data_IF_711462163906
#
_entry.id   IF_711462163906
#
_cell.length_a   1.000
_cell.length_b   1.000
_cell.length_c   1.000
_cell.angle_alpha   90.00
_cell.angle_beta   90.00
_cell.angle_gamma   90.00
#
_symmetry.space_group_name_H-M   'P 1'
#
loop_
_entity.id
_entity.type
_entity.pdbx_description
1 polymer ?
#
# COMPACT_ATOMS: atom_id res chain seq x y z
N UNK A 1 -8.27 -0.37 -34.02
CA UNK A 1 -8.56 -1.05 -33.30
C UNK A 1 -7.12 -2.22 -33.53
N UNK A 2 -6.30 -2.98 -34.19
CA UNK A 2 -5.27 -3.40 -34.31
C UNK A 2 -4.29 -2.88 -34.18
N UNK A 3 -4.20 -1.70 -34.85
CA UNK A 3 -2.99 -0.31 -34.87
C UNK A 3 -2.99 0.74 -33.47
N UNK A 4 -3.86 0.56 -32.80
CA UNK A 4 -4.19 1.35 -31.26
C UNK A 4 -3.66 0.55 -30.21
N UNK A 5 -4.33 -0.64 -30.33
CA UNK A 5 -4.32 -1.66 -29.04
C UNK A 5 -2.72 -1.65 -29.08
N UNK A 6 -2.11 -1.88 -30.26
CA UNK A 6 -0.41 -2.20 -30.56
C UNK A 6 0.47 -0.95 -30.40
N UNK A 7 -0.05 0.38 -30.03
CA UNK A 7 0.26 1.34 -29.67
C UNK A 7 0.34 1.32 -28.29
N UNK A 8 -1.21 1.29 -27.61
CA UNK A 8 -1.22 1.04 -26.38
C UNK A 8 -0.21 0.02 -25.66
N UNK A 9 -0.11 -0.62 -25.97
CA UNK A 9 1.09 -1.50 -25.60
C UNK A 9 2.41 -1.30 -25.59
N UNK A 10 2.97 -1.17 -26.39
CA UNK A 10 4.22 -0.27 -26.39
C UNK A 10 4.15 1.38 -24.89
N UNK A 11 3.64 1.96 -24.89
CA UNK A 11 3.41 2.81 -24.28
C UNK A 11 2.95 2.19 -22.90
N UNK A 12 2.66 1.17 -22.30
CA UNK A 12 2.57 -0.05 -21.36
C UNK A 12 3.70 -0.06 -21.00
N UNK A 13 4.59 -1.13 -21.79
CA UNK A 13 5.63 -1.56 -22.05
C UNK A 13 6.99 -0.47 -21.32
N UNK A 14 6.45 0.26 -22.38
CA UNK A 14 7.70 1.69 -22.12
C UNK A 14 7.78 2.23 -20.64
N UNK A 15 6.62 2.70 -19.83
CA UNK A 15 6.19 3.05 -18.89
C UNK A 15 6.80 2.20 -17.72
N UNK A 16 6.50 0.81 -17.78
CA UNK A 16 7.07 -0.82 -17.12
C UNK A 16 8.32 -0.90 -16.98
N UNK A 17 9.34 -0.78 -18.28
CA UNK A 17 10.47 -0.87 -18.32
C UNK A 17 11.55 0.61 -17.16
N UNK A 18 10.80 1.62 -17.80
CA UNK A 18 11.36 2.64 -16.83
C UNK A 18 10.87 2.56 -15.10
N UNK A 19 9.72 2.32 -14.44
CA UNK A 19 9.34 2.17 -13.42
C UNK A 19 10.30 0.82 -12.73
N UNK A 20 10.68 -0.02 -13.61
CA UNK A 20 11.60 -1.20 -13.14
C UNK A 20 13.02 -0.88 -13.02
N UNK A 21 13.61 0.04 -13.28
CA UNK A 21 14.74 0.99 -13.86
C UNK A 21 14.93 1.94 -12.76
N UNK A 22 13.84 2.70 -12.21
CA UNK A 22 13.63 3.45 -11.36
C UNK A 22 14.07 2.63 -9.36
N UNK A 23 13.45 1.80 -9.22
CA UNK A 23 13.87 1.00 -8.45
C UNK A 23 15.69 0.31 -8.11
N UNK A 24 16.06 1.29 -8.86
CA UNK A 24 17.67 1.03 -8.43
C UNK A 24 18.63 2.22 -9.17
N UNK A 25 17.89 3.34 -9.36
CA UNK A 25 18.39 4.47 -9.70
C UNK A 25 18.62 5.49 -8.51
N UNK A 26 19.23 6.05 -8.58
CA UNK A 26 20.39 7.19 -7.54
C UNK A 26 19.76 8.55 -7.42
N UNK A 27 19.60 8.66 -8.70
CA UNK A 27 18.66 10.49 -9.41
C UNK A 27 17.33 10.45 -9.61
N UNK A 28 16.55 11.19 -9.27
CA UNK A 28 15.50 11.90 -9.14
C UNK A 28 14.66 11.27 -10.72
N UNK A 29 13.46 11.21 -10.49
CA UNK A 29 12.96 10.92 -12.25
C UNK A 29 12.44 12.22 -12.83
N UNK A 30 12.71 12.07 -14.22
CA UNK A 30 12.40 13.79 -14.54
C UNK A 30 10.83 12.99 -15.08
N UNK A 31 9.79 14.00 -14.92
CA UNK A 31 8.61 13.85 -15.75
C UNK A 31 8.59 12.87 -17.25
N UNK A 32 7.94 11.96 -17.35
CA UNK A 32 8.14 10.95 -18.27
C UNK A 32 6.88 10.58 -19.09
N UNK A 33 6.04 11.64 -18.91
CA UNK A 33 4.89 11.08 -19.69
C UNK A 33 4.80 11.76 -20.90
N UNK A 34 4.71 11.35 -22.24
CA UNK A 34 4.80 11.82 -23.55
C UNK A 34 3.67 12.98 -23.55
N UNK A 35 2.85 12.13 -23.93
CA UNK A 35 0.87 12.66 -23.96
C UNK A 35 0.24 12.36 -23.37
N UNK A 36 -1.23 12.44 -23.18
CA UNK A 36 -2.27 12.06 -22.14
C UNK A 36 -2.42 10.64 -22.57
N UNK A 37 -2.39 10.28 -23.74
CA UNK A 37 -2.63 8.61 -24.12
C UNK A 37 -1.47 7.57 -22.90
N UNK A 38 -0.59 8.57 -22.82
CA UNK A 38 0.10 7.83 -21.56
C UNK A 38 -0.60 7.17 -20.46
N UNK A 39 -1.12 8.64 -20.03
CA UNK A 39 -2.08 8.59 -18.73
C UNK A 39 -3.13 7.67 -18.79
N UNK A 40 -3.50 7.44 -19.81
CA UNK A 40 -5.03 6.69 -20.43
C UNK A 40 -4.75 5.54 -19.93
N UNK A 41 -3.36 5.22 -20.72
CA UNK A 41 -3.09 3.39 -20.58
C UNK A 41 -2.44 3.24 -19.79
N UNK A 42 -1.79 4.13 -18.65
CA UNK A 42 -1.50 3.64 -17.26
C UNK A 42 -2.86 3.74 -16.31
N UNK A 43 -3.61 4.84 -16.48
CA UNK A 43 -5.00 4.56 -15.58
C UNK A 43 -5.35 3.25 -16.18
N UNK A 44 -5.83 3.03 -16.81
CA UNK A 44 -6.54 1.83 -17.46
C UNK A 44 -5.98 0.35 -16.64
N UNK A 45 -4.85 0.32 -16.22
CA UNK A 45 -3.83 -0.96 -16.75
C UNK A 45 -3.00 -0.84 -15.06
N UNK A 46 -2.25 -0.06 -14.69
CA UNK A 46 -0.97 0.03 -13.70
C UNK A 46 -1.94 0.54 -12.29
N UNK A 47 -2.86 1.76 -12.98
CA UNK A 47 -3.53 2.08 -12.26
C UNK A 47 -4.62 1.84 -11.54
N UNK A 48 -5.12 0.55 -12.07
CA UNK A 48 -6.04 -0.36 -11.79
C UNK A 48 -5.62 -1.36 -10.40
N UNK A 49 -4.58 -1.88 -10.99
CA UNK A 49 -3.68 -2.72 -10.02
C UNK A 49 -2.76 -1.84 -8.40
N UNK A 50 -2.78 -1.00 -8.53
CA UNK A 50 -2.77 0.30 -7.58
C UNK A 50 -3.67 0.28 -6.70
N UNK A 51 -4.63 1.04 -7.27
CA UNK A 51 -6.26 0.72 -6.79
C UNK A 51 -6.35 -0.58 -5.74
N UNK A 52 -6.45 -1.30 -6.52
CA UNK A 52 -6.66 -3.47 -5.36
C UNK A 52 -5.76 -2.98 -4.42
N UNK A 53 -4.51 -2.39 -4.12
CA UNK A 53 -3.59 -2.16 -3.42
C UNK A 53 -4.38 -1.19 -2.48
N UNK A 54 -4.85 -0.36 -2.94
CA UNK A 54 -5.58 0.86 -1.82
C UNK A 54 -6.77 0.26 -1.01
N UNK A 55 -7.53 -0.64 -1.98
CA UNK A 55 -9.05 -1.13 -1.94
C UNK A 55 -8.48 -2.04 -0.62
N UNK A 56 -7.66 -2.78 -0.64
CA UNK A 56 -7.39 -3.58 0.34
C UNK A 56 -6.88 -2.33 1.97
N UNK A 57 -5.86 -1.85 1.84
CA UNK A 57 -5.60 -1.13 2.61
C UNK A 57 -6.57 -0.53 3.41
N UNK A 58 -7.28 0.61 2.33
CA UNK A 58 -8.55 1.34 2.60
C UNK A 58 -9.43 0.51 3.72
N UNK A 59 -9.79 -0.81 3.21
CA UNK A 59 -10.23 -1.81 4.34
C UNK A 59 -10.09 -2.28 5.69
N UNK A 60 -8.81 -2.61 6.00
CA UNK A 60 -8.18 -2.04 6.62
C UNK A 60 -8.13 -1.58 7.55
N UNK A 61 -7.91 0.05 7.45
CA UNK A 61 -8.21 1.23 7.79
C UNK A 61 -9.19 1.38 8.27
N UNK A 62 -10.72 0.70 7.97
CA UNK A 62 -11.79 1.29 8.24
C UNK A 62 -12.27 0.14 9.36
N UNK A 63 -11.58 -0.94 9.41
CA UNK A 63 -11.84 -2.17 10.19
C UNK A 63 -11.01 -1.92 11.59
N UNK A 64 -9.98 -1.22 11.30
CA UNK A 64 -8.96 -0.67 12.52
C UNK A 64 -8.48 0.56 13.46
N UNK A 65 -9.14 1.46 12.36
CA UNK A 65 -9.13 2.88 13.03
C UNK A 65 -10.43 3.37 13.11
N UNK A 66 -11.22 2.82 13.85
CA UNK A 66 -13.08 3.15 14.54
C UNK A 66 -13.09 4.83 14.52
N UNK A 67 -13.70 5.28 13.76
CA UNK A 67 -14.15 7.07 13.58
C UNK A 67 -13.29 7.41 12.49
N UNK A 68 -12.05 7.25 11.82
CA UNK A 68 -11.86 7.18 10.45
C UNK A 68 -12.59 7.79 9.46
N UNK A 69 -13.09 8.72 9.30
CA UNK A 69 -13.79 9.72 8.71
C UNK A 69 -13.24 10.83 8.15
N UNK A 70 -12.65 11.30 6.56
CA UNK A 70 -11.68 11.75 6.26
C UNK A 70 -13.03 13.30 5.42
N UNK A 71 -13.14 14.35 5.93
CA UNK A 71 -14.06 14.91 4.90
C UNK A 71 -12.98 15.87 3.64
N UNK A 72 -11.48 15.74 4.19
CA UNK A 72 -10.94 16.15 3.11
C UNK A 72 -9.29 15.07 2.97
N UNK A 73 -8.82 15.35 1.57
CA UNK A 73 -7.37 14.66 1.44
C UNK A 73 -6.44 15.59 0.62
N UNK A 74 -5.21 15.35 1.14
CA UNK A 74 -4.08 15.45 0.18
C UNK A 74 -3.32 14.54 -0.43
N UNK A 75 -3.03 14.88 -2.14
CA UNK A 75 -2.85 13.33 -2.57
C UNK A 75 -1.36 14.49 -3.45
N UNK A 76 -0.24 13.21 -2.81
CA UNK A 76 0.94 13.90 -2.90
C UNK A 76 2.20 13.03 -3.79
N UNK A 77 2.09 13.34 -4.88
CA UNK A 77 1.96 12.72 -6.44
C UNK A 77 1.28 11.98 -6.66
N UNK A 78 0.29 12.81 -7.14
CA UNK A 78 -1.21 12.11 -7.45
C UNK A 78 -1.41 11.15 -8.80
N UNK A 79 -0.60 11.20 -9.64
CA UNK A 79 -0.54 10.84 -10.94
C UNK A 79 -2.20 10.63 -11.46
N UNK A 80 -2.45 9.66 -11.46
CA UNK A 80 -4.37 9.46 -11.87
C UNK A 80 -4.52 9.83 -11.17
N UNK A 81 -4.82 10.04 -9.76
CA UNK A 81 -5.76 10.35 -8.53
C UNK A 81 -6.14 9.07 -8.18
N UNK A 82 -5.42 7.56 -8.62
CA UNK A 82 -6.09 6.24 -8.19
C UNK A 82 -6.34 5.96 -6.57
N UNK A 83 -4.80 6.82 -5.41
CA UNK A 83 -5.12 7.04 -4.22
C UNK A 83 -6.47 7.66 -3.82
N UNK A 84 -6.46 8.72 -4.13
CA UNK A 84 -7.55 9.80 -4.06
C UNK A 84 -9.56 8.89 -4.62
N UNK A 85 -8.83 8.71 -5.66
CA UNK A 85 -10.46 8.10 -5.98
C UNK A 85 -11.04 6.60 -5.50
N UNK A 86 -10.11 5.94 -4.97
CA UNK A 86 -10.14 4.52 -3.88
C UNK A 86 -10.65 5.52 -2.55
N UNK A 87 -9.65 6.48 -1.91
CA UNK A 87 -10.52 6.93 -0.54
C UNK A 87 -11.62 7.90 -0.75
N UNK A 88 -11.97 8.14 -1.83
CA UNK A 88 -13.53 8.96 -1.82
C UNK A 88 -14.45 8.05 -1.87
N UNK A 89 -14.53 6.55 -2.63
CA UNK A 89 -15.32 5.70 -3.00
C UNK A 89 -15.73 4.93 -1.75
N UNK A 90 -14.65 5.03 -0.65
CA UNK A 90 -14.36 4.06 0.57
C UNK A 90 -14.83 5.26 1.70
N UNK A 91 -14.75 6.04 1.56
CA UNK A 91 -15.27 6.99 2.28
C UNK A 91 -16.29 8.50 1.91
N UNK A 92 -16.97 7.94 1.57
CA UNK A 92 -17.89 9.11 0.92
C UNK A 92 -18.18 10.80 1.41
N UNK A 93 -18.11 10.81 2.69
CA UNK A 93 -17.99 11.93 3.29
C UNK A 93 -16.75 13.01 2.94
N UNK A 94 -15.79 12.18 2.17
CA UNK A 94 -14.50 13.37 1.71
C UNK A 94 -14.96 14.08 0.71
N UNK A 95 -14.96 15.59 1.09
CA UNK A 95 -15.81 16.49 -0.08
C UNK A 95 -14.93 17.06 -0.66
N UNK A 96 -13.41 17.07 -0.11
CA UNK A 96 -12.62 17.66 -0.73
C UNK A 96 -11.26 16.99 -0.96
N UNK A 97 -10.67 17.23 -2.19
CA UNK A 97 -9.49 16.19 -2.55
C UNK A 97 -7.77 17.37 -2.77
N UNK A 98 -7.33 17.40 -2.54
CA UNK A 98 -5.84 18.27 -2.65
C UNK A 98 -5.58 17.67 -3.87
N UNK A 99 -4.81 17.68 -5.04
CA UNK A 99 -3.81 17.03 -5.86
C UNK A 99 -2.56 17.93 -5.84
N UNK A 100 -1.47 17.16 -5.71
CA UNK A 100 -0.73 17.37 -6.41
C UNK A 100 0.60 16.37 -7.09
N UNK A 101 1.04 17.04 -8.04
CA UNK A 101 2.43 16.16 -8.93
C UNK A 101 3.27 17.37 -9.27
N UNK A 102 4.57 16.65 -9.77
CA UNK A 102 5.30 16.94 -10.29
C UNK A 102 4.96 17.61 -12.11
N UNK A 103 3.93 16.88 -12.23
CA UNK A 103 3.53 16.86 -13.25
C UNK A 103 2.03 17.73 -13.45
N UNK A 104 2.45 18.57 -14.25
CA UNK A 104 0.97 19.35 -14.52
C UNK A 104 -0.45 18.76 -15.18
N UNK A 105 0.45 18.22 -16.21
CA UNK A 105 -0.83 16.98 -17.04
C UNK A 105 -1.17 15.82 -16.14
N UNK A 106 -0.58 15.28 -15.71
CA UNK A 106 -0.76 14.31 -14.50
C UNK A 106 -1.96 15.18 -13.00
N UNK A 107 -1.68 16.29 -12.84
CA UNK A 107 -2.79 17.02 -12.25
C UNK A 107 -4.02 17.47 -12.99
N UNK A 108 -3.71 17.59 -14.24
CA UNK A 108 -4.94 18.36 -15.23
C UNK A 108 -5.85 16.70 -15.14
N UNK A 109 -5.37 15.25 -15.34
CA UNK A 109 -5.53 14.00 -15.38
C UNK A 109 -6.57 13.53 -14.71
N UNK A 110 -5.37 13.52 -13.40
CA UNK A 110 -5.93 12.99 -12.03
C UNK A 110 -7.31 13.58 -11.69
N UNK A 111 -7.28 15.51 -11.83
CA UNK A 111 -8.67 15.96 -11.60
C UNK A 111 -9.46 15.47 -12.29
N UNK A 112 -10.09 15.57 -14.20
CA UNK A 112 -10.77 15.20 -14.93
C UNK A 112 -11.06 13.80 -14.33
N UNK A 113 -10.31 12.71 -13.70
CA UNK A 113 -10.56 11.46 -13.60
C UNK A 113 -11.48 11.64 -12.10
N UNK A 114 -11.08 11.97 -11.08
CA UNK A 114 -11.64 12.10 -10.13
C UNK A 114 -13.20 12.99 -9.97
N UNK A 115 -13.43 13.82 -10.97
CA UNK A 115 -14.58 14.61 -11.02
C UNK A 115 -15.42 13.76 -12.04
N UNK A 116 -14.99 13.01 -12.89
CA UNK A 116 -16.02 12.14 -13.55
C UNK A 116 -16.65 10.82 -12.92
N UNK A 117 -15.92 10.73 -11.88
CA UNK A 117 -16.46 9.41 -10.78
C UNK A 117 -16.60 9.92 -9.75
N UNK A 118 -16.50 10.99 -9.18
CA UNK A 118 -17.36 11.46 -7.64
C UNK A 118 -17.49 13.22 -7.96
N UNK A 119 -18.61 13.54 -8.92
CA UNK A 119 -19.12 14.80 -9.22
C UNK A 119 -19.12 15.80 -7.72
N UNK A 120 -19.45 15.60 -6.87
CA UNK A 120 -19.51 16.12 -5.68
C UNK A 120 -18.58 16.51 -4.91
N UNK A 121 -17.58 16.18 -5.31
CA UNK A 121 -15.99 16.35 -4.73
C UNK A 121 -15.29 17.50 -4.62
N UNK A 122 -14.89 18.43 -4.48
CA UNK A 122 -14.19 19.91 -4.36
C UNK A 122 -13.02 19.38 -4.95
N UNK A 123 -12.37 19.75 -6.02
CA UNK A 123 -10.98 19.45 -6.26
C UNK A 123 -10.33 20.81 -6.49
N UNK A 124 -9.12 20.59 -5.79
CA UNK A 124 -8.13 21.84 -6.13
C UNK A 124 -6.94 21.28 -6.42
N UNK A 125 -6.13 21.98 -7.28
CA UNK A 125 -4.65 21.36 -8.11
C UNK A 125 -3.66 22.35 -7.39
N UNK A 126 -2.53 21.98 -6.75
CA UNK A 126 -1.85 22.75 -6.26
C UNK A 126 -0.91 22.32 -6.56
N UNK A 127 -0.14 23.56 -7.08
CA UNK A 127 1.22 23.76 -7.61
C UNK A 127 2.55 23.73 -6.71
N UNK A 128 1.90 24.37 -5.27
CA UNK A 128 2.97 24.59 -4.45
C UNK A 128 2.15 23.80 -3.26
N UNK A 129 2.56 23.50 -2.62
CA UNK A 129 1.94 23.26 -1.35
C UNK A 129 1.65 23.91 -0.09
N UNK A 130 0.76 24.35 -0.37
CA UNK A 130 0.09 25.67 1.61
C UNK A 130 0.64 24.94 2.22
N UNK A 131 0.72 25.69 3.57
CA UNK A 131 0.24 25.09 4.78
C UNK A 131 -0.86 24.36 5.13
N UNK A 132 -1.05 23.61 4.40
CA UNK A 132 -2.51 23.01 4.68
C UNK A 132 -2.22 21.95 5.52
N UNK A 133 -2.79 21.06 6.31
CA UNK A 133 -2.71 19.91 7.52
C UNK A 133 -3.11 19.39 7.20
N UNK A 134 -2.93 18.03 6.37
CA UNK A 134 -3.57 17.06 5.76
C UNK A 134 -3.49 15.84 6.46
N UNK A 135 -5.27 15.47 6.45
CA UNK A 135 -5.98 14.15 7.07
C UNK A 135 -7.22 13.93 6.23
N UNK A 136 -6.61 12.57 5.59
CA UNK A 136 -5.04 12.74 5.33
C UNK A 136 -3.88 12.65 4.40
N UNK A 137 -2.98 12.84 4.15
CA UNK A 137 -2.21 12.74 3.01
C UNK A 137 -2.05 11.22 2.86
N UNK A 138 -2.17 11.45 1.53
CA UNK A 138 -2.09 10.26 0.08
C UNK A 138 -0.72 10.07 -0.23
N UNK A 139 0.30 9.16 0.03
CA UNK A 139 1.40 9.10 -0.85
C UNK A 139 1.32 7.56 -1.72
N UNK A 140 1.43 7.36 -3.20
CA UNK A 140 1.01 6.36 -3.32
C UNK A 140 2.53 5.94 -4.82
N UNK A 141 3.47 5.12 -4.35
CA UNK A 141 4.16 4.68 -5.43
C UNK A 141 5.25 5.46 -5.98
N UNK A 142 5.32 6.14 -5.24
CA UNK A 142 6.81 6.98 -5.55
C UNK A 142 8.01 7.31 -4.92
N UNK A 143 8.02 6.58 -3.93
CA UNK A 143 9.62 6.51 -3.48
C UNK A 143 11.01 5.99 -3.78
N UNK A 144 10.05 5.01 -4.47
CA UNK A 144 11.19 4.43 -6.36
C UNK A 144 11.16 5.45 -7.01
N UNK A 145 11.15 6.62 -6.93
CA UNK A 145 11.49 7.44 -7.92
C UNK A 145 12.38 8.76 -7.38
N UNK A 146 12.02 8.71 -5.89
CA UNK A 146 12.77 9.87 -5.87
C UNK A 146 13.57 9.55 -5.58
N UNK A 147 15.19 10.97 -5.26
CA UNK A 147 15.75 11.86 -5.22
C UNK A 147 16.04 11.86 -3.77
N UNK A 148 17.10 11.47 -3.09
CA UNK A 148 17.34 11.62 -1.89
C UNK A 148 16.79 13.37 -0.98
N UNK A 149 16.48 13.95 -1.68
CA UNK A 149 16.05 15.75 -1.44
C UNK A 149 14.67 15.74 -1.85
N UNK A 150 14.18 14.75 -2.77
CA UNK A 150 12.81 14.95 -2.92
C UNK A 150 12.10 14.49 -1.58
N UNK A 151 12.97 13.02 -1.38
CA UNK A 151 12.57 12.11 0.06
C UNK A 151 12.66 12.87 1.48
N UNK A 152 13.80 14.33 1.62
CA UNK A 152 13.49 14.92 2.74
C UNK A 152 12.33 16.23 2.44
N UNK A 153 12.06 16.49 1.36
CA UNK A 153 11.00 17.79 1.23
C UNK A 153 9.53 16.74 1.25
N UNK A 154 9.51 15.32 1.03
CA UNK A 154 8.15 14.68 1.42
C UNK A 154 8.32 13.99 3.01
N UNK A 155 8.95 13.64 3.79
CA UNK A 155 9.47 13.63 4.67
C UNK A 155 8.94 14.82 5.62
N UNK A 156 9.31 15.73 5.54
CA UNK A 156 8.71 17.28 5.77
C UNK A 156 7.58 17.82 5.88
N UNK A 157 6.70 17.05 4.67
CA UNK A 157 5.46 17.23 4.43
C UNK A 157 4.70 16.24 5.05
N UNK A 158 4.81 15.01 5.25
CA UNK A 158 4.54 13.78 6.64
C UNK A 158 4.39 14.35 7.81
N UNK A 159 4.92 15.33 8.15
CA UNK A 159 5.78 15.66 10.07
C UNK A 159 4.43 17.08 10.27
N UNK A 160 4.08 17.81 8.82
CA UNK A 160 3.29 18.82 9.14
C UNK A 160 1.42 18.05 8.77
N UNK A 161 1.59 16.70 8.67
CA UNK A 161 0.19 16.12 8.29
C UNK A 161 -0.37 15.33 9.75
N UNK A 162 -1.73 15.00 9.66
CA UNK A 162 -2.53 14.91 10.58
C UNK A 162 -2.42 13.32 10.73
N UNK A 163 -3.02 12.76 9.43
CA UNK A 163 -2.74 11.56 9.64
C UNK A 163 -1.88 11.17 8.02
N UNK A 164 -1.18 9.87 7.61
CA UNK A 164 -0.66 9.69 6.34
C UNK A 164 -0.85 8.12 6.11
N UNK A 165 -1.15 8.05 5.03
CA UNK A 165 -1.67 6.72 4.00
C UNK A 165 -0.88 6.49 3.43
N UNK A 166 0.42 5.50 3.17
CA UNK A 166 1.54 5.49 2.02
C UNK A 166 1.23 4.10 1.61
N UNK A 167 1.04 3.89 0.55
CA UNK A 167 0.79 2.91 -0.08
C UNK A 167 2.30 2.30 -1.11
N UNK A 168 3.24 1.49 -1.13
CA UNK A 168 4.24 1.50 -1.86
C UNK A 168 4.15 -0.11 -3.09
N UNK A 169 4.70 -0.30 -3.86
CA UNK A 169 5.06 -1.41 -4.25
C UNK A 169 5.35 -2.62 -3.31
N UNK A 170 5.26 -3.62 -3.68
CA UNK A 170 6.05 -4.98 -2.65
C UNK A 170 7.16 -5.18 -3.85
N UNK A 171 8.59 -4.67 -3.67
CA UNK A 171 9.61 -4.07 -3.52
C UNK A 171 10.69 -4.16 -2.29
N UNK A 172 11.49 -5.65 -2.40
CA UNK A 172 12.13 -5.22 -0.96
C UNK A 172 12.97 -3.92 -0.54
N UNK A 173 13.56 -3.26 -1.67
CA UNK A 173 14.41 -2.27 -1.07
C UNK A 173 13.45 -1.06 -0.90
N UNK A 174 12.17 -0.76 -1.40
CA UNK A 174 11.47 0.17 -1.40
C UNK A 174 10.73 -0.06 -0.18
N UNK A 175 10.34 -1.19 0.35
CA UNK A 175 10.23 -1.66 1.20
C UNK A 175 10.62 -1.53 2.49
N UNK A 176 11.97 -1.77 2.73
CA UNK A 176 12.95 -1.17 3.31
C UNK A 176 13.26 0.03 3.71
N UNK A 177 13.27 0.66 2.44
CA UNK A 177 13.08 2.13 2.94
C UNK A 177 12.14 2.96 3.68
N UNK A 178 10.88 2.67 3.42
CA UNK A 178 9.69 3.10 3.66
C UNK A 178 10.09 2.48 5.75
N UNK A 179 10.22 1.38 5.30
CA UNK A 179 10.61 0.99 6.84
C UNK A 179 11.38 2.17 8.03
N UNK A 180 12.41 2.41 7.16
CA UNK A 180 13.82 3.18 7.69
C UNK A 180 12.70 4.39 8.02
N UNK A 181 12.07 5.08 7.00
CA UNK A 181 11.12 6.15 7.19
C UNK A 181 10.55 6.35 8.02
N UNK A 182 9.60 5.06 8.69
CA UNK A 182 8.56 4.54 9.92
C UNK A 182 9.62 4.70 11.02
N UNK A 183 10.69 3.82 11.38
CA UNK A 183 11.61 4.42 12.55
C UNK A 183 12.37 6.06 12.77
N UNK A 184 12.11 6.36 11.32
CA UNK A 184 12.69 8.01 11.78
C UNK A 184 11.90 8.56 12.25
N UNK A 185 10.34 8.72 12.13
CA UNK A 185 8.99 9.28 12.56
C UNK A 185 8.89 8.46 13.90
N UNK A 186 8.90 7.73 14.17
CA UNK A 186 8.13 6.90 15.36
C UNK A 186 7.87 7.63 16.69
N UNK A 187 8.66 8.79 16.77
CA UNK A 187 8.52 9.59 18.42
C UNK A 187 7.65 10.79 17.85
N UNK A 188 7.55 11.09 16.57
CA UNK A 188 6.44 12.32 16.23
C UNK A 188 5.17 11.29 15.90
N UNK A 189 4.86 10.28 15.65
CA UNK A 189 3.84 9.60 14.83
C UNK A 189 3.91 8.04 15.81
N UNK A 190 2.40 8.09 15.77
CA UNK A 190 1.64 6.44 16.24
C UNK A 190 1.70 5.78 15.05
N UNK A 191 2.10 4.87 14.34
CA UNK A 191 1.54 3.46 13.54
C UNK A 191 0.73 2.80 13.94
N UNK A 192 -0.23 3.58 12.79
CA UNK A 192 -1.82 2.93 12.97
C UNK A 192 -1.62 1.50 12.25
N UNK A 193 -1.21 1.39 10.96
CA UNK A 193 -1.24 0.19 10.49
C UNK A 193 0.45 -0.11 9.67
N UNK A 194 0.91 -1.07 9.49
CA UNK A 194 0.50 -2.55 9.71
C UNK A 194 0.87 -2.82 11.18
N UNK A 195 2.26 -2.24 11.28
CA UNK A 195 2.96 -2.52 12.64
C UNK A 195 2.03 -2.75 13.92
N UNK A 196 1.94 -4.01 14.33
CA UNK A 196 0.94 -4.11 15.58
C UNK A 196 1.86 -3.30 16.71
N UNK A 197 2.69 -3.62 17.22
CA UNK A 197 4.01 -2.63 18.26
C UNK A 197 3.98 -1.30 17.83
N UNK A 198 4.28 -0.17 18.90
CA UNK A 198 5.76 0.94 18.38
C UNK A 198 6.88 0.80 18.71
N UNK A 199 7.42 -0.65 18.60
CA UNK A 199 8.81 -0.60 19.09
C UNK A 199 9.90 -0.43 17.26
N UNK A 200 10.87 -0.30 17.70
CA UNK A 200 11.83 -0.44 16.45
C UNK A 200 11.02 -1.36 15.36
N UNK A 201 11.28 -1.05 14.02
CA UNK A 201 11.14 -2.31 12.75
C UNK A 201 11.82 -3.15 12.60
N UNK A 202 11.17 -4.52 12.83
CA UNK A 202 12.56 -5.97 13.19
C UNK A 202 12.49 -6.19 11.61
N UNK A 203 12.07 -5.98 10.24
CA UNK A 203 12.13 -5.94 9.41
C UNK A 203 13.88 -5.38 8.58
N UNK A 204 13.96 -4.35 9.79
CA UNK A 204 15.31 -3.52 9.50
C UNK A 204 16.59 -4.28 9.93
N UNK A 205 16.51 -5.15 10.78
CA UNK A 205 17.32 -5.98 11.77
C UNK A 205 18.16 -7.05 10.92
N UNK A 206 17.13 -7.60 9.79
CA UNK A 206 18.06 -8.53 9.09
C UNK A 206 17.87 -8.18 7.60
N UNK A 207 18.94 -8.04 6.40
CA UNK A 207 18.84 -7.57 5.51
C UNK A 207 17.94 -8.53 4.40
N UNK A 208 17.74 -9.68 4.86
CA UNK A 208 16.93 -10.37 3.57
C UNK A 208 15.43 -10.31 4.21
N UNK A 209 15.02 -9.45 5.46
CA UNK A 209 13.64 -9.68 5.39
C UNK A 209 13.35 -8.19 5.00
N UNK A 210 12.04 -7.84 4.94
CA UNK A 210 11.08 -6.73 4.24
C UNK A 210 9.60 -6.99 4.76
N UNK A 211 8.74 -5.90 5.02
CA UNK A 211 7.20 -6.52 5.94
C UNK A 211 6.65 -6.08 4.18
N UNK A 212 5.79 -6.94 3.56
CA UNK A 212 4.91 -7.05 2.68
C UNK A 212 3.69 -7.48 3.03
N UNK A 213 2.86 -7.10 2.11
CA UNK A 213 1.50 -8.08 1.89
C UNK A 213 1.24 -8.06 0.45
N UNK A 214 0.05 -8.84 0.26
CA UNK A 214 -0.69 -9.16 -0.94
C UNK A 214 -2.13 -8.66 -0.79
N UNK A 215 -2.73 -7.99 -1.80
CA UNK A 215 -3.90 -7.74 -2.10
C UNK A 215 -4.77 -8.77 -2.95
N UNK A 216 -6.04 -8.60 -2.83
CA UNK A 216 -6.28 -9.75 -3.85
C UNK A 216 -7.13 -8.81 -5.07
N UNK A 217 -6.79 -9.27 -6.37
CA UNK A 217 -7.50 -9.05 -7.05
C UNK A 217 -8.69 -9.43 -7.20
N UNK A 218 -9.64 -8.45 -7.87
CA UNK A 218 -10.87 -8.36 -8.64
C UNK A 218 -11.33 -9.91 -9.24
N UNK A 219 -12.15 -10.46 -8.93
CA UNK A 219 -12.31 -11.73 -9.18
C UNK A 219 -12.61 -11.99 -11.38
N UNK A 220 -13.38 -10.81 -11.63
CA UNK A 220 -13.94 -10.31 -13.21
C UNK A 220 -12.01 -10.14 -13.71
N UNK A 221 -11.05 -9.71 -13.07
CA UNK A 221 -10.33 -9.72 -14.27
C UNK A 221 -9.58 -11.20 -14.82
N UNK A 222 -9.81 -12.45 -14.04
CA UNK A 222 -9.67 -13.29 -14.63
C UNK A 222 -10.63 -14.05 -15.79
N UNK A 223 -11.79 -13.16 -15.91
CA UNK A 223 -12.45 -13.48 -17.05
C UNK A 223 -12.77 -12.80 -18.33
N UNK A 224 -11.85 -11.30 -18.13
CA UNK A 224 -11.78 -10.88 -18.96
C UNK A 224 -10.50 -11.07 -20.20
N UNK A 225 -10.64 -11.40 -21.30
CA UNK A 225 -9.80 -11.60 -21.87
C UNK A 225 -8.65 -10.78 -22.42
N UNK A 226 -8.88 -9.55 -22.11
CA UNK A 226 -8.09 -8.24 -22.75
C UNK A 226 -7.11 -7.87 -20.99
N UNK A 227 -7.34 -8.99 -20.21
CA UNK A 227 -6.97 -8.27 -18.77
C UNK A 227 -5.56 -10.03 -19.22
N UNK A 228 -6.18 -10.82 -19.13
CA UNK A 228 -5.26 -12.18 -19.78
C UNK A 228 -4.17 -12.03 -20.87
N UNK A 229 -4.61 -11.06 -22.03
CA UNK A 229 -3.68 -10.71 -22.80
C UNK A 229 -2.98 -9.76 -22.40
N UNK A 230 -3.05 -8.77 -21.90
CA UNK A 230 -2.07 -7.88 -21.35
C UNK A 230 -1.20 -8.23 -20.08
N UNK A 231 -1.57 -9.49 -19.07
CA UNK A 231 -0.80 -9.99 -18.40
C UNK A 231 0.05 -10.87 -19.33
N UNK A 232 -0.24 -11.29 -19.79
CA UNK A 232 0.77 -12.07 -20.66
C UNK A 232 1.60 -11.33 -21.51
N UNK A 233 1.11 -10.52 -22.03
CA UNK A 233 2.61 -9.64 -22.55
C UNK A 233 2.81 -8.81 -21.67
N UNK A 234 3.00 -8.31 -20.85
CA UNK A 234 3.67 -7.35 -20.20
C UNK A 234 4.22 -8.09 -18.63
N UNK A 235 3.86 -9.17 -19.26
CA UNK A 235 4.40 -10.21 -17.71
C UNK A 235 4.37 -9.97 -16.25
N UNK A 236 2.85 -9.50 -16.54
CA UNK A 236 2.47 -9.38 -14.98
C UNK A 236 1.47 -10.73 -14.35
N UNK A 237 2.16 -10.91 -13.22
CA UNK A 237 1.27 -12.02 -12.74
C UNK A 237 -0.11 -11.64 -11.90
N UNK A 238 -1.87 -11.63 -12.77
CA UNK A 238 -2.49 -11.34 -12.32
C UNK A 238 -2.92 -11.83 -10.88
N UNK A 239 -2.22 -12.54 -10.08
CA UNK A 239 -2.66 -13.35 -9.02
C UNK A 239 -1.83 -12.57 -7.82
N UNK A 240 -1.06 -11.73 -8.07
CA UNK A 240 -0.14 -11.26 -7.48
C UNK A 240 0.21 -10.27 -7.38
N UNK A 241 -0.36 -9.24 -5.99
CA UNK A 241 -0.51 -7.92 -6.21
C UNK A 241 0.44 -7.73 -4.46
N UNK A 242 1.59 -7.92 -4.58
CA UNK A 242 2.51 -7.46 -3.44
C UNK A 242 2.44 -5.79 -3.49
N UNK A 243 2.54 -5.40 -2.06
CA UNK A 243 2.62 -3.68 -1.60
C UNK A 243 2.97 -3.84 -0.03
N UNK A 244 3.47 -2.86 0.27
CA UNK A 244 4.11 -2.18 1.21
C UNK A 244 3.10 -0.94 1.43
N UNK A 245 2.90 -1.10 2.94
CA UNK A 245 1.87 0.27 3.52
C UNK A 245 2.65 0.59 4.65
N UNK A 246 1.95 1.87 4.95
CA UNK A 246 2.38 2.64 6.20
C UNK A 246 1.71 3.61 6.50
N UNK A 247 0.29 3.68 7.39
CA UNK A 247 -0.39 4.70 8.33
C UNK A 247 0.28 5.41 9.43
N UNK A 248 0.51 6.23 10.24
CA UNK A 248 0.70 7.25 11.10
C UNK A 248 -0.57 7.78 11.15
N UNK A 249 -0.56 8.12 12.14
CA UNK A 249 -0.87 9.59 13.01
C UNK A 249 -0.72 10.17 13.68
N UNK A 250 -0.23 11.27 13.92
CA UNK A 250 0.54 12.29 14.59
C UNK A 250 -0.02 12.11 16.34
N UNK A 251 1.18 12.34 16.93
CA UNK A 251 0.89 11.39 18.36
C UNK A 251 0.06 11.72 19.55
N UNK A 252 -0.30 13.50 19.02
CA UNK A 252 -1.27 14.51 19.38
C UNK A 252 -2.82 14.42 19.24
N UNK A 253 -2.79 13.72 17.48
CA UNK A 253 -3.99 13.32 17.65
C UNK A 253 -4.62 12.14 17.95
N UNK A 254 -4.00 11.08 18.47
CA UNK A 254 -3.96 9.46 18.93
C UNK A 254 -2.90 9.17 19.87
N UNK A 255 -3.75 10.48 21.29
CA UNK A 255 -2.97 10.35 22.62
C UNK A 255 -3.60 8.84 23.01
N UNK A 256 -4.60 8.44 23.02
CA UNK A 256 -5.35 7.18 24.25
C UNK A 256 -4.77 5.80 22.70
N UNK A 257 -3.77 5.72 21.89
CA UNK A 257 -3.24 4.62 21.15
C UNK A 257 -2.50 3.81 21.79
N UNK A 258 -2.83 2.49 22.54
CA UNK A 258 -1.67 2.05 23.04
C UNK A 258 -0.58 1.19 22.43
N UNK A 259 0.43 1.85 23.26
CA UNK A 259 2.15 1.12 22.96
C UNK A 259 2.49 0.27 22.83
N UNK A 260 1.37 -0.78 23.16
CA UNK A 260 1.93 -2.12 23.17
C UNK A 260 0.77 -3.11 23.10
N UNK A 261 0.79 -4.24 22.27
CA UNK A 261 -0.70 -4.89 22.13
C UNK A 261 0.15 -6.05 23.30
N UNK A 262 -0.57 -7.02 23.65
CA UNK A 262 -0.29 -7.89 24.16
C UNK A 262 0.50 -8.94 23.19
N UNK A 263 1.64 -9.49 23.95
CA UNK A 263 3.28 -10.10 23.72
C UNK A 263 2.69 -11.54 21.95
N UNK A 264 1.14 -11.88 22.39
CA UNK A 264 0.66 -13.07 20.98
C UNK A 264 0.07 -12.10 20.56
N UNK A 265 -0.54 -11.15 20.06
CA UNK A 265 -0.60 -10.06 19.36
C UNK A 265 0.26 -10.25 18.13
N UNK A 266 0.35 -10.35 16.42
CA UNK A 266 0.90 -10.27 15.42
C UNK A 266 0.24 -10.12 14.18
N UNK A 267 1.04 -9.51 13.55
CA UNK A 267 0.56 -9.60 12.12
C UNK A 267 1.05 -10.51 10.94
N UNK A 268 0.72 -11.15 10.20
CA UNK A 268 1.27 -11.84 9.24
C UNK A 268 1.59 -11.17 8.23
N UNK A 269 2.91 -11.60 7.94
CA UNK A 269 3.74 -10.95 6.38
C UNK A 269 3.72 -11.70 5.68
N UNK A 270 3.53 -11.34 4.35
CA UNK A 270 3.77 -12.19 2.73
C UNK A 270 2.29 -13.11 2.73
N UNK A 271 2.93 -14.28 2.18
CA UNK A 271 2.02 -15.55 1.90
C UNK A 271 2.75 -16.83 2.91
N UNK A 272 1.64 -17.07 3.88
CA UNK A 272 2.31 -18.91 4.22
C UNK A 272 2.98 -19.52 2.93
N UNK A 273 4.01 -19.72 3.33
CA UNK A 273 4.65 -20.75 2.40
C UNK A 273 4.42 -22.34 2.34
N UNK A 274 3.45 -22.86 1.75
CA UNK A 274 2.79 -23.79 1.73
C UNK A 274 3.63 -25.28 1.33
N UNK A 275 3.93 -26.11 2.05
CA UNK A 275 4.79 -27.65 1.85
C UNK A 275 3.41 -28.63 1.85
N UNK A 276 3.69 -30.01 1.84
CA UNK A 276 2.80 -31.04 1.97
C UNK A 276 2.19 -31.13 3.17
N UNK A 277 3.19 -30.86 4.03
CA UNK A 277 2.54 -31.30 5.48
C UNK A 277 2.94 -30.10 6.65
N UNK A 278 3.53 -29.68 6.11
CA UNK A 278 3.58 -28.34 7.14
C UNK A 278 3.42 -26.76 5.84
N UNK A 279 2.22 -25.60 6.93
CA UNK A 279 3.02 -24.04 6.09
C UNK A 279 4.45 -23.60 7.35
N UNK A 280 4.90 -23.09 6.48
CA UNK A 280 5.94 -21.90 7.19
C UNK A 280 5.23 -20.08 6.94
N UNK A 281 5.47 -19.58 8.11
CA UNK A 281 4.50 -18.21 8.29
C UNK A 281 5.67 -17.47 9.04
N UNK A 282 5.48 -15.84 8.31
CA UNK A 282 5.99 -15.00 9.09
C UNK A 282 5.23 -14.13 9.83
N UNK A 283 5.70 -13.64 10.76
CA UNK A 283 4.53 -12.81 11.93
C UNK A 283 5.60 -11.65 12.57
N UNK A 284 5.06 -10.55 12.45
CA UNK A 284 5.59 -9.35 13.17
C UNK A 284 4.97 -9.08 13.92
N UNK A 285 5.49 -9.25 15.42
CA UNK A 285 4.90 -9.18 16.64
C UNK A 285 6.07 -8.55 17.80
N UNK A 286 5.45 -7.54 18.74
CA UNK A 286 6.41 -7.23 19.83
C UNK A 286 8.00 -7.39 20.36
N UNK A 287 7.94 -9.04 20.17
CA UNK A 287 8.89 -9.89 19.80
C UNK A 287 9.75 -9.16 18.45
N UNK A 288 9.40 -9.08 17.54
CA UNK A 288 9.83 -8.87 16.67
C UNK A 288 9.44 -9.53 15.01
N UNK A 289 9.84 -10.11 13.91
CA UNK A 289 10.21 -11.11 13.17
C UNK A 289 10.35 -12.77 13.30
N UNK A 290 9.07 -13.49 13.75
CA UNK A 290 9.19 -14.97 14.24
C UNK A 290 8.71 -15.69 12.90
N UNK A 291 8.89 -16.13 12.82
CA UNK A 291 9.14 -17.48 11.92
C UNK A 291 8.32 -19.04 12.05
N UNK A 292 7.50 -19.47 11.97
CA UNK A 292 6.83 -20.29 12.55
C UNK A 292 6.12 -21.52 11.47
N UNK A 293 5.98 -22.28 12.62
CA UNK A 293 5.50 -24.07 11.71
C UNK A 293 4.17 -24.67 12.40
N UNK A 294 3.09 -24.39 10.99
CA UNK A 294 1.99 -24.83 11.56
C UNK A 294 2.77 -26.49 10.74
N UNK A 295 1.93 -27.28 11.64
CA UNK A 295 1.84 -29.15 11.09
C UNK A 295 0.44 -29.22 10.44
N UNK A 296 0.25 -29.13 9.34
CA UNK A 296 -1.31 -29.91 8.92
C UNK A 296 -1.82 -30.53 9.79
N UNK A 297 -0.84 -31.61 9.89
CA UNK A 297 -2.10 -33.43 10.63
C UNK A 297 -2.28 -32.09 12.21
N UNK A 298 -1.79 -31.28 12.81
CA UNK A 298 -2.35 -30.93 14.26
C UNK A 298 -3.25 -29.65 14.15
N UNK A 299 -3.55 -29.03 13.61
CA UNK A 299 -4.40 -28.15 12.92
C UNK A 299 -4.74 -28.27 10.89
N UNK A 300 -5.79 -29.25 10.37
CA UNK A 300 -5.87 -29.27 9.41
C UNK A 300 -6.51 -28.21 8.83
N UNK A 301 -7.42 -27.68 10.02
CA UNK A 301 -8.34 -26.23 9.04
C UNK A 301 -7.52 -24.92 9.10
N UNK A 302 -6.87 -24.84 9.85
CA UNK A 302 -6.16 -23.80 9.46
C UNK A 302 -5.36 -23.67 8.80
N UNK A 303 -4.70 -25.02 8.33
CA UNK A 303 -3.94 -25.10 7.42
C UNK A 303 -4.29 -24.92 5.50
N UNK A 304 -5.88 -25.53 5.58
CA UNK A 304 -6.45 -25.48 4.45
C UNK A 304 -6.68 -23.76 4.61
N UNK A 305 -7.17 -22.92 5.69
CA UNK A 305 -7.93 -21.89 5.57
C UNK A 305 -6.35 -21.09 4.91
N UNK A 306 -5.05 -21.52 5.39
CA UNK A 306 -3.95 -20.34 4.70
C UNK A 306 -3.88 -20.69 3.30
N UNK A 307 -3.74 -21.90 3.04
CA UNK A 307 -4.08 -22.16 1.87
C UNK A 307 -4.73 -21.88 0.73
N UNK A 308 -6.39 -21.40 0.94
CA UNK A 308 -7.08 -20.55 0.35
C UNK A 308 -7.09 -19.18 0.41
N UNK A 309 -6.96 -18.70 1.01
CA UNK A 309 -7.13 -17.91 1.89
C UNK A 309 -5.74 -16.84 2.23
N UNK A 310 -4.85 -16.97 1.34
CA UNK A 310 -3.70 -16.95 1.21
C UNK A 310 -3.14 -15.44 1.73
N UNK A 311 -4.02 -14.58 1.14
CA UNK A 311 -3.78 -12.60 1.35
C UNK A 311 -4.89 -11.70 2.48
N UNK A 312 -5.85 -12.94 2.99
CA UNK A 312 -6.33 -12.21 3.79
C UNK A 312 -6.28 -12.29 5.44
N UNK A 313 -5.18 -12.73 5.65
CA UNK A 313 -4.54 -12.63 7.66
C UNK A 313 -4.19 -11.42 7.72
N UNK A 314 -4.90 -10.49 8.83
CA UNK A 314 -4.90 -9.22 9.30
C UNK A 314 -4.12 -9.59 10.22
N UNK A 315 -4.59 -9.13 11.27
CA UNK A 315 -3.79 -9.04 12.77
C UNK A 315 -4.35 -10.27 13.57
N UNK A 316 -3.68 -10.96 14.31
CA UNK A 316 -4.21 -12.26 14.99
C UNK A 316 -3.74 -12.57 16.04
N UNK A 317 -4.64 -13.09 16.82
CA UNK A 317 -3.79 -13.30 18.14
C UNK A 317 -2.74 -14.90 17.49
N UNK A 318 -1.82 -15.17 18.51
CA UNK A 318 -1.16 -16.49 17.71
C UNK A 318 -1.35 -17.21 19.25
N UNK A 319 -1.56 -18.87 19.30
CA UNK A 319 -1.19 -20.01 19.93
C UNK A 319 0.14 -20.76 19.70
N UNK A 320 1.12 -20.53 20.16
CA UNK A 320 2.50 -20.90 20.00
C UNK A 320 3.22 -21.85 20.51
N UNK A 321 3.49 -22.95 20.63
CA UNK A 321 4.28 -24.07 21.35
C UNK A 321 5.95 -23.72 21.00
N UNK A 322 6.63 -23.35 21.61
CA UNK A 322 7.98 -22.77 21.26
C UNK A 322 7.70 -22.10 19.42
N UNK A 323 8.29 -22.67 18.67
CA UNK A 323 8.57 -22.69 17.01
C UNK A 323 7.23 -23.23 16.50
N UNK A 324 6.15 -23.48 16.77
CA UNK A 324 5.42 -24.42 16.29
C UNK A 324 3.84 -23.79 16.81
N UNK A 325 3.02 -23.38 15.33
CA UNK A 325 2.00 -22.66 15.43
C UNK A 325 1.04 -23.87 15.67
N UNK A 326 -0.05 -23.38 16.84
CA UNK A 326 -1.26 -24.31 17.23
C UNK A 326 -2.19 -23.68 16.71
N UNK A 327 -2.31 -22.51 16.51
CA UNK A 327 -3.99 -21.95 16.26
C UNK A 327 -3.47 -20.44 15.74
N UNK A 328 -4.44 -19.89 15.25
CA UNK A 328 -4.75 -18.40 15.45
C UNK A 328 -6.22 -17.84 15.31
N UNK A 329 -6.43 -16.94 16.25
CA UNK A 329 -7.65 -16.15 16.34
C UNK A 329 -7.47 -14.63 15.77
N UNK A 330 -7.89 -14.26 14.53
CA UNK A 330 -8.48 -12.89 13.82
C UNK A 330 -8.78 -12.15 14.78
N UNK A 331 -8.18 -10.96 14.83
CA UNK A 331 -8.54 -10.03 15.86
C UNK A 331 -9.21 -8.28 15.07
N UNK A 332 -10.23 -8.32 14.99
CA UNK A 332 -10.63 -6.90 14.10
C UNK A 332 -9.74 -5.74 14.10
N UNK A 333 -9.13 -5.35 15.53
CA UNK A 333 -8.37 -4.33 15.63
C UNK A 333 -7.13 -4.88 16.64
N UNK A 334 -6.30 -3.74 16.66
CA UNK A 334 -5.38 -4.29 18.27
C UNK A 334 -6.44 -3.42 19.38
N UNK A 335 -6.22 -4.80 20.34
CA UNK A 335 -7.15 -4.60 21.19
C UNK A 335 -6.56 -3.59 22.11
#
# INVERSE_FOLDING_TARGET
MALEEFDELRRLQRLRDRFLRCETAEEGVADYWRDVRDLRAYDAVFAQRIGWKWDAVLDAVRRELSGFAPTQAVDWGCGTAIASRRLVAHFPGCERVFLHDRSNASMDFAAQRLEAEHPDVEIARLAEFPGIEADPLLISHVLGEMSPCDEVALIARVRTSRTVIWVEPGSKAVARRLSAIRDLLRDEFVVLHPCPHQGPCAALENASDWCHFFATPPAEIFQSSDWMRLGRRLGLDLRSLPYHVLVLGRRDAFPDRPTFPAENVARMLGRPDLGNKEARVCFCSARGLERMRLVKSRNKELFRRMKKHANEFGLVRVEVEKDRLLDIEDLPCPP
#
